data_IF_943007750045
#
_entry.id   IF_943007750045
#
_cell.length_a   1.000
_cell.length_b   1.000
_cell.length_c   1.000
_cell.angle_alpha   90.00
_cell.angle_beta   90.00
_cell.angle_gamma   90.00
#
_symmetry.space_group_name_H-M   'P 1'
#
loop_
_entity.id
_entity.type
_entity.pdbx_description
1 polymer ?
#
# COMPACT_ATOMS: atom_id res chain seq x y z
N UNK A 1 -9.65 33.48 -58.26
CA UNK A 1 -7.79 33.93 -57.98
C UNK A 1 -8.73 35.21 -56.63
N UNK A 2 -8.04 35.53 -55.24
CA UNK A 2 -7.33 34.11 -54.46
C UNK A 2 -7.57 34.68 -53.35
N UNK A 3 -7.83 33.68 -51.97
CA UNK A 3 -6.58 34.24 -51.05
C UNK A 3 -7.19 35.24 -50.28
N UNK A 4 -7.44 34.93 -48.69
CA UNK A 4 -7.55 33.43 -47.95
C UNK A 4 -6.73 34.17 -47.28
N UNK A 5 -6.81 34.56 -45.49
CA UNK A 5 -5.54 34.85 -44.58
C UNK A 5 -6.69 35.18 -43.69
N UNK A 6 -7.14 34.25 -42.97
CA UNK A 6 -6.97 34.38 -41.20
C UNK A 6 -5.26 34.00 -40.83
N UNK A 7 -5.05 35.05 -40.25
CA UNK A 7 -3.54 34.46 -39.76
C UNK A 7 -3.98 34.35 -38.22
N UNK A 8 -4.24 33.12 -37.50
CA UNK A 8 -3.75 32.15 -36.29
C UNK A 8 -2.65 32.57 -35.54
N UNK A 9 -1.88 33.63 -35.12
CA UNK A 9 -0.61 33.27 -34.19
C UNK A 9 -1.38 33.20 -32.67
N UNK A 10 -1.64 31.79 -32.38
CA UNK A 10 -1.72 31.06 -31.46
C UNK A 10 -0.31 30.30 -31.61
N UNK A 11 1.00 30.87 -30.48
CA UNK A 11 2.00 29.97 -30.48
C UNK A 11 1.69 28.58 -29.65
N UNK A 12 2.07 27.35 -30.02
CA UNK A 12 1.51 26.05 -29.25
C UNK A 12 2.97 26.49 -28.31
N UNK A 13 2.34 26.37 -26.99
CA UNK A 13 3.30 26.25 -25.60
C UNK A 13 3.58 24.82 -25.50
N UNK A 14 4.50 24.55 -25.96
CA UNK A 14 5.27 23.26 -25.96
C UNK A 14 5.55 23.17 -24.27
N UNK A 15 5.14 22.48 -23.73
CA UNK A 15 5.79 21.97 -22.33
C UNK A 15 5.07 20.64 -22.28
N UNK A 16 5.65 20.13 -23.45
CA UNK A 16 5.62 18.41 -23.15
C UNK A 16 6.51 18.11 -22.15
N UNK A 17 5.94 18.10 -21.06
CA UNK A 17 6.87 17.37 -19.61
C UNK A 17 6.29 15.93 -20.10
N UNK A 18 7.67 15.48 -20.99
CA UNK A 18 7.88 14.24 -21.01
C UNK A 18 8.04 13.27 -19.55
N UNK A 19 6.54 12.35 -19.88
CA UNK A 19 6.31 11.69 -18.74
C UNK A 19 7.70 10.85 -18.88
N UNK A 20 8.82 10.89 -18.28
CA UNK A 20 9.79 9.99 -17.78
C UNK A 20 9.51 8.40 -17.45
N UNK A 21 9.85 7.80 -18.57
CA UNK A 21 9.13 6.14 -18.11
C UNK A 21 10.30 5.87 -17.50
N UNK A 22 9.78 5.81 -15.67
CA UNK A 22 11.05 5.67 -14.87
C UNK A 22 11.94 4.23 -15.36
N UNK A 23 12.77 4.25 -15.97
CA UNK A 23 13.86 3.14 -15.70
C UNK A 23 14.41 2.63 -14.65
N UNK A 24 14.17 1.15 -14.17
CA UNK A 24 14.89 0.97 -13.01
C UNK A 24 16.82 1.29 -13.58
N UNK A 25 17.08 1.90 -12.53
CA UNK A 25 18.77 2.12 -12.69
C UNK A 25 19.18 1.23 -11.91
N UNK A 26 20.73 0.90 -12.18
CA UNK A 26 21.66 0.15 -11.03
C UNK A 26 21.74 0.65 -9.72
N UNK A 27 21.86 1.94 -9.50
CA UNK A 27 21.79 2.64 -8.15
C UNK A 27 20.58 1.95 -7.61
N UNK A 28 19.27 1.70 -7.70
CA UNK A 28 18.25 1.02 -6.79
C UNK A 28 18.64 -0.43 -6.52
N UNK A 29 19.15 -0.78 -7.45
CA UNK A 29 19.86 -2.49 -7.21
C UNK A 29 20.53 -2.47 -5.87
N UNK A 30 21.79 -1.56 -6.39
CA UNK A 30 23.20 -1.05 -4.68
C UNK A 30 22.51 -0.59 -3.51
N UNK A 31 21.00 0.82 -4.02
CA UNK A 31 20.69 0.72 -2.61
C UNK A 31 20.25 -0.30 -1.94
N UNK A 32 18.97 -1.59 -2.61
CA UNK A 32 18.71 -2.09 -1.90
C UNK A 32 19.50 -3.68 -1.25
N UNK A 33 20.42 -3.85 -2.23
CA UNK A 33 21.48 -4.37 -1.46
C UNK A 33 22.34 -3.67 0.05
N UNK A 34 22.87 -2.67 -0.03
CA UNK A 34 23.18 -1.76 0.69
C UNK A 34 22.17 -1.74 1.87
N UNK A 35 20.30 -1.41 1.91
CA UNK A 35 19.50 -1.91 2.74
C UNK A 35 19.37 -3.22 3.41
N UNK A 36 19.69 -4.32 2.63
CA UNK A 36 19.42 -5.58 2.67
C UNK A 36 21.01 -5.79 4.04
N UNK A 37 22.42 -5.14 3.68
CA UNK A 37 23.42 -5.54 4.22
C UNK A 37 22.97 -4.55 5.21
N UNK A 38 22.45 -3.83 6.06
CA UNK A 38 22.45 -2.85 6.99
C UNK A 38 21.28 -3.28 7.79
N UNK A 39 20.27 -3.81 7.14
CA UNK A 39 19.36 -4.61 8.51
C UNK A 39 20.34 -6.08 8.92
N UNK A 40 20.92 -6.96 8.08
CA UNK A 40 21.82 -7.94 8.96
C UNK A 40 22.70 -7.29 9.59
N UNK A 41 23.35 -6.40 9.31
CA UNK A 41 24.43 -5.33 10.20
C UNK A 41 23.86 -4.94 11.51
N UNK A 42 22.54 -4.34 12.16
CA UNK A 42 22.26 -3.73 12.41
C UNK A 42 21.83 -5.12 13.86
N UNK A 43 21.07 -6.20 13.14
CA UNK A 43 21.14 -7.59 13.31
C UNK A 43 22.01 -8.28 14.71
N UNK A 44 23.26 -8.03 13.85
CA UNK A 44 24.26 -8.58 14.54
C UNK A 44 25.03 -8.15 15.67
N UNK A 45 24.71 -6.28 15.82
CA UNK A 45 25.07 -5.61 16.82
C UNK A 45 24.75 -6.26 18.22
N UNK A 46 25.70 -6.63 19.23
CA UNK A 46 25.37 -7.12 19.85
C UNK A 46 24.55 -6.18 21.04
N UNK A 47 24.15 -6.59 22.62
CA UNK A 47 23.50 -5.17 23.54
C UNK A 47 24.58 -4.84 24.55
N UNK A 48 24.88 -3.64 23.83
CA UNK A 48 25.76 -2.45 24.50
C UNK A 48 25.53 -1.10 25.10
N UNK A 49 26.10 -0.76 26.07
CA UNK A 49 25.77 0.14 27.23
C UNK A 49 26.38 1.61 26.32
N UNK A 50 27.08 1.77 25.34
CA UNK A 50 27.20 3.04 24.72
C UNK A 50 26.23 3.34 23.71
N UNK A 51 25.50 2.71 23.16
CA UNK A 51 24.50 3.20 22.09
C UNK A 51 23.47 3.43 22.63
N UNK A 52 22.52 4.55 23.21
CA UNK A 52 21.16 4.83 23.72
C UNK A 52 20.57 3.81 23.45
N UNK A 53 19.78 2.68 24.04
CA UNK A 53 18.91 1.99 23.90
C UNK A 53 18.97 0.73 23.30
N UNK A 54 20.68 0.58 23.38
CA UNK A 54 20.77 -0.66 22.52
C UNK A 54 21.39 -1.40 23.87
N UNK A 55 21.24 -0.96 25.18
CA UNK A 55 21.55 -2.12 25.88
C UNK A 55 20.16 -3.03 26.21
N UNK A 56 20.76 -4.05 27.38
CA UNK A 56 18.95 -5.10 27.68
C UNK A 56 18.67 -3.96 28.74
N UNK A 57 17.44 -4.29 28.92
CA UNK A 57 15.79 -5.33 27.79
C UNK A 57 15.73 -4.48 26.70
N UNK A 58 16.22 -3.64 26.38
CA UNK A 58 15.80 -2.56 25.00
C UNK A 58 15.87 -3.29 23.74
N UNK A 59 17.22 -3.47 24.09
CA UNK A 59 17.87 -3.94 22.29
C UNK A 59 17.54 -4.33 21.32
N UNK A 60 16.70 -5.18 21.80
CA UNK A 60 15.43 -6.14 20.78
C UNK A 60 14.50 -5.65 20.19
N UNK A 61 13.97 -4.21 20.87
CA UNK A 61 13.00 -3.21 20.48
C UNK A 61 13.41 -2.54 20.12
N UNK A 62 14.38 -1.81 20.31
CA UNK A 62 15.54 -0.82 19.27
C UNK A 62 16.00 -1.59 18.02
N UNK A 63 16.02 -2.51 18.18
CA UNK A 63 17.17 -3.28 16.72
C UNK A 63 15.26 -3.48 15.87
N UNK A 64 14.27 -4.04 16.25
CA UNK A 64 13.17 -4.00 15.50
C UNK A 64 13.05 -2.91 15.14
N UNK A 65 12.36 -1.82 15.61
CA UNK A 65 11.96 -0.69 15.05
C UNK A 65 13.34 -0.07 14.22
N UNK A 66 14.37 -0.29 13.98
CA UNK A 66 15.45 -0.12 13.36
C UNK A 66 15.10 -0.86 11.75
N UNK A 67 15.02 -1.93 11.69
CA UNK A 67 14.74 -3.25 11.25
C UNK A 67 13.58 -3.08 10.23
N UNK A 68 12.18 -2.57 10.96
CA UNK A 68 11.12 -2.03 10.81
C UNK A 68 11.35 -1.14 9.50
N UNK A 69 11.60 -0.11 10.41
CA UNK A 69 12.61 1.69 9.47
C UNK A 69 12.84 0.98 8.10
N UNK A 70 13.72 0.13 8.03
CA UNK A 70 14.65 -0.38 7.10
C UNK A 70 13.88 -1.18 5.84
N UNK A 71 13.07 -2.10 6.30
CA UNK A 71 12.44 -2.69 4.97
C UNK A 71 11.20 -1.68 4.58
N UNK A 72 10.96 -0.94 5.50
CA UNK A 72 10.02 0.42 5.35
C UNK A 72 10.61 1.34 3.57
N UNK A 73 11.73 1.45 4.12
CA UNK A 73 12.94 2.40 3.07
C UNK A 73 13.32 1.32 1.71
N UNK A 74 13.40 0.56 2.09
CA UNK A 74 13.55 -0.76 1.16
C UNK A 74 12.45 -0.97 0.08
N UNK A 75 10.95 -1.25 0.62
CA UNK A 75 9.76 -1.17 0.36
C UNK A 75 9.35 0.28 -0.69
N UNK A 76 9.94 1.24 -0.53
CA UNK A 76 9.78 2.53 -0.98
C UNK A 76 10.73 2.71 -2.26
N UNK A 77 12.35 2.41 -1.39
CA UNK A 77 13.05 2.24 -2.66
C UNK A 77 12.81 1.34 -4.10
N UNK A 78 12.26 0.38 -3.63
CA UNK A 78 11.22 -0.72 -5.22
C UNK A 78 10.03 0.24 -5.55
N UNK A 79 8.92 1.19 -4.74
CA UNK A 79 8.32 1.42 -5.19
C UNK A 79 8.74 3.10 -6.13
N UNK A 80 9.35 3.82 -5.79
CA UNK A 80 10.22 4.58 -6.44
C UNK A 80 11.34 4.12 -7.70
N UNK A 81 12.12 3.03 -7.61
CA UNK A 81 12.21 2.40 -8.76
C UNK A 81 11.39 2.05 -10.19
N UNK A 82 10.30 1.37 -9.54
CA UNK A 82 9.39 1.16 -10.37
C UNK A 82 8.61 2.24 -11.38
N UNK A 83 7.85 3.34 -10.52
CA UNK A 83 7.19 4.84 -11.03
C UNK A 83 7.18 5.89 -10.86
N UNK A 84 8.78 6.05 -10.71
CA UNK A 84 9.70 7.11 -10.23
C UNK A 84 9.12 8.00 -9.00
N UNK A 85 8.18 7.72 -8.14
CA UNK A 85 7.86 8.49 -7.19
C UNK A 85 7.84 7.59 -5.54
N UNK A 86 8.03 8.51 -4.79
CA UNK A 86 7.93 7.97 -3.17
C UNK A 86 6.68 6.66 -2.75
N UNK A 87 5.60 7.57 -3.51
CA UNK A 87 4.61 6.60 -3.04
C UNK A 87 3.76 5.23 -3.85
N UNK A 88 4.43 5.42 -4.73
CA UNK A 88 4.81 4.36 -6.26
C UNK A 88 4.30 2.93 -6.11
N UNK A 89 4.63 2.84 -4.58
CA UNK A 89 3.67 1.66 -4.22
C UNK A 89 2.79 0.89 -3.62
N UNK A 90 1.85 2.55 -3.59
CA UNK A 90 0.71 2.29 -3.66
C UNK A 90 -0.29 2.80 -4.64
N UNK A 91 0.45 2.88 -5.95
CA UNK A 91 -0.16 3.78 -7.11
C UNK A 91 -0.90 2.12 -7.71
N UNK A 92 -1.68 2.07 -8.62
CA UNK A 92 -2.66 1.04 -9.33
C UNK A 92 -2.00 1.71 -10.78
N UNK A 93 -2.56 0.42 -11.72
CA UNK A 93 -2.04 0.70 -13.35
C UNK A 93 -3.03 2.18 -13.63
N UNK A 94 -4.32 2.01 -13.06
CA UNK A 94 -5.04 3.55 -12.75
C UNK A 94 -4.11 4.63 -12.79
N UNK A 95 -2.93 4.85 -12.23
CA UNK A 95 -2.37 5.84 -11.67
C UNK A 95 -2.96 6.47 -10.56
N UNK A 96 -3.62 5.51 -9.74
CA UNK A 96 -4.46 6.20 -8.58
C UNK A 96 -3.73 5.45 -7.26
N UNK A 97 -3.96 5.86 -6.02
CA UNK A 97 -3.24 5.27 -4.84
C UNK A 97 -4.94 4.26 -4.44
N UNK A 98 -4.70 2.95 -4.21
CA UNK A 98 -5.48 1.49 -4.16
C UNK A 98 -5.06 1.37 -2.37
N UNK A 99 -5.69 1.62 -1.56
CA UNK A 99 -6.28 0.77 -0.05
C UNK A 99 -5.45 -0.35 0.00
N UNK A 100 -5.83 -1.47 -0.75
CA UNK A 100 -5.44 -2.76 -0.84
C UNK A 100 -4.05 -3.01 -1.06
N UNK A 101 -3.14 -1.95 -1.64
CA UNK A 101 -1.70 -2.11 -2.15
C UNK A 101 -1.23 -1.59 -0.31
N UNK A 102 -1.63 -0.90 0.13
CA UNK A 102 -1.41 -0.40 1.44
C UNK A 102 -1.68 -1.18 2.48
N UNK A 103 -2.25 -1.94 2.26
CA UNK A 103 -2.40 -3.61 3.34
C UNK A 103 -1.85 -4.15 3.19
N UNK A 104 -1.90 -4.80 2.30
CA UNK A 104 -0.19 -5.59 1.58
C UNK A 104 1.19 -5.10 2.00
N UNK A 105 1.34 -3.89 1.74
CA UNK A 105 2.48 -3.69 2.25
C UNK A 105 2.57 -3.72 3.79
N UNK A 106 1.65 -3.12 4.66
CA UNK A 106 2.16 -2.85 5.97
C UNK A 106 2.65 -4.38 6.99
N UNK A 107 2.03 -5.79 6.71
CA UNK A 107 1.87 -6.68 7.15
C UNK A 107 2.94 -7.69 7.00
N UNK A 108 3.68 -7.57 5.33
CA UNK A 108 4.51 -7.96 5.39
C UNK A 108 6.06 -7.41 5.93
N UNK A 109 5.95 -6.21 5.96
CA UNK A 109 6.68 -5.22 6.75
C UNK A 109 6.67 -5.34 8.08
N UNK A 110 5.92 -5.77 9.09
CA UNK A 110 5.72 -6.15 10.54
C UNK A 110 5.93 -7.17 10.59
N UNK A 111 5.64 -8.47 9.92
CA UNK A 111 5.76 -9.73 10.03
C UNK A 111 7.04 -10.02 9.80
N UNK A 112 7.71 -9.34 9.00
CA UNK A 112 9.30 -9.84 7.94
C UNK A 112 10.61 -9.32 9.29
N UNK A 113 9.96 -8.05 9.41
CA UNK A 113 10.73 -7.39 10.67
C UNK A 113 10.42 -8.26 12.12
N UNK A 114 9.66 -8.61 12.59
CA UNK A 114 9.50 -9.53 13.53
C UNK A 114 9.96 -10.56 14.00
N UNK A 115 9.51 -11.27 12.40
CA UNK A 115 10.24 -12.85 12.33
C UNK A 115 11.61 -12.64 12.55
N UNK A 116 12.51 -11.94 11.63
CA UNK A 116 14.14 -11.82 11.38
C UNK A 116 14.70 -11.13 12.65
N UNK A 117 14.07 -10.19 13.00
CA UNK A 117 14.48 -9.63 14.28
C UNK A 117 14.38 -10.79 15.93
N UNK A 118 13.54 -11.45 15.95
CA UNK A 118 13.03 -12.93 16.76
C UNK A 118 14.42 -13.60 16.51
N UNK A 119 14.38 -14.18 14.94
CA UNK A 119 15.41 -15.61 14.57
C UNK A 119 16.94 -14.93 14.96
N UNK A 120 17.46 -13.09 14.74
CA UNK A 120 18.43 -12.88 14.61
C UNK A 120 18.66 -13.04 16.35
N UNK A 121 17.54 -12.83 17.41
CA UNK A 121 17.72 -13.08 18.74
C UNK A 121 17.95 -13.67 19.12
N UNK A 122 17.27 -15.03 19.06
CA UNK A 122 17.41 -16.46 18.87
C UNK A 122 18.98 -17.07 18.72
N UNK A 123 19.53 -16.90 17.69
CA UNK A 123 20.54 -17.16 17.18
C UNK A 123 21.53 -17.23 18.24
N UNK A 124 21.54 -15.68 18.69
CA UNK A 124 22.57 -14.78 19.56
C UNK A 124 22.78 -15.52 20.73
N UNK A 125 20.91 -16.01 21.55
CA UNK A 125 21.08 -16.11 22.65
C UNK A 125 21.24 -17.59 22.69
N UNK A 126 21.19 -18.48 22.05
CA UNK A 126 21.00 -20.40 21.86
C UNK A 126 21.31 -20.46 20.51
N UNK A 127 22.43 -20.72 19.66
CA UNK A 127 22.45 -20.78 18.72
C UNK A 127 22.39 -23.10 18.54
N UNK A 128 22.15 -23.70 19.70
CA UNK A 128 22.02 -24.58 19.77
C UNK A 128 21.08 -25.49 19.87
N UNK A 129 19.83 -24.25 20.52
CA UNK A 129 18.12 -24.49 20.55
C UNK A 129 17.60 -24.14 19.61
N UNK A 130 17.55 -24.77 18.17
CA UNK A 130 16.85 -24.45 16.68
C UNK A 130 16.11 -23.67 16.98
N UNK A 131 17.37 -22.08 16.80
CA UNK A 131 16.76 -20.52 16.82
C UNK A 131 15.62 -19.86 15.76
N UNK A 132 15.71 -21.12 14.59
CA UNK A 132 14.68 -20.73 13.62
C UNK A 132 12.88 -21.59 13.28
N UNK A 133 13.10 -22.23 14.33
CA UNK A 133 12.06 -22.46 15.10
C UNK A 133 10.86 -21.33 16.09
N UNK A 134 10.30 -20.79 15.20
CA UNK A 134 9.47 -19.69 15.73
C UNK A 134 8.10 -19.91 14.99
N UNK A 135 7.12 -20.60 16.06
CA UNK A 135 5.84 -20.90 15.86
C UNK A 135 5.09 -19.45 15.32
N UNK A 136 4.34 -19.64 14.27
CA UNK A 136 3.68 -18.39 13.49
C UNK A 136 2.21 -18.89 14.14
N UNK A 137 1.20 -18.25 14.56
CA UNK A 137 -0.17 -18.45 15.29
C UNK A 137 -1.13 -18.47 14.38
N UNK A 138 -1.92 -19.65 13.97
CA UNK A 138 -2.97 -19.89 12.83
C UNK A 138 -3.78 -18.24 12.13
N UNK A 139 -4.18 -17.75 13.77
CA UNK A 139 -4.66 -16.51 13.62
C UNK A 139 -3.89 -15.62 12.61
N UNK A 140 -2.99 -15.67 12.67
CA UNK A 140 -1.40 -14.51 11.89
C UNK A 140 -1.74 -15.15 10.61
N UNK A 141 -1.62 -16.60 10.18
CA UNK A 141 -2.26 -16.90 8.81
C UNK A 141 -3.92 -16.73 8.54
N UNK A 142 -4.62 -16.97 9.11
CA UNK A 142 -5.78 -16.46 8.59
C UNK A 142 -5.89 -15.18 8.76
N UNK A 143 -5.12 -13.99 8.90
CA UNK A 143 -5.07 -12.47 8.77
C UNK A 143 -4.59 -11.93 7.51
N UNK A 144 -3.44 -13.12 7.00
CA UNK A 144 -2.89 -12.63 6.16
C UNK A 144 -3.47 -13.54 4.63
N UNK A 145 -4.57 -14.68 4.86
CA UNK A 145 -5.45 -14.96 4.05
C UNK A 145 -6.01 -13.97 3.66
N UNK A 146 -6.88 -13.23 4.57
CA UNK A 146 -7.81 -12.27 4.48
C UNK A 146 -7.69 -11.25 3.27
N UNK A 147 -6.46 -10.51 4.19
CA UNK A 147 -5.73 -9.15 3.16
C UNK A 147 -5.51 -9.83 1.69
N UNK A 148 -4.94 -10.99 1.92
CA UNK A 148 -4.53 -11.64 0.16
C UNK A 148 -5.69 -11.63 -0.38
N UNK A 149 -6.44 -12.27 0.15
CA UNK A 149 -7.74 -12.70 -0.87
C UNK A 149 -8.48 -11.67 -1.00
N UNK A 150 -8.56 -10.35 -0.01
CA UNK A 150 -9.26 -9.43 -0.43
C UNK A 150 -9.00 -8.78 -1.78
N UNK A 151 -7.02 -8.29 -1.56
CA UNK A 151 -6.46 -8.17 -2.71
C UNK A 151 -7.19 -8.34 -3.94
N UNK A 152 -6.62 -9.49 -4.19
CA UNK A 152 -7.27 -10.48 -5.24
C UNK A 152 -8.44 -10.34 -5.79
N UNK A 153 -9.44 -10.75 -4.86
CA UNK A 153 -10.81 -10.43 -5.05
C UNK A 153 -11.19 -8.81 -5.67
N UNK A 154 -10.89 -7.58 -5.29
CA UNK A 154 -10.75 -6.42 -5.45
C UNK A 154 -9.99 -6.32 -6.97
N UNK A 155 -8.87 -6.93 -7.51
CA UNK A 155 -8.63 -6.90 -8.64
C UNK A 155 -9.58 -7.61 -9.55
N UNK A 156 -9.48 -8.69 -9.44
CA UNK A 156 -10.62 -9.12 -10.08
C UNK A 156 -11.96 -8.78 -10.32
N UNK A 157 -12.54 -8.00 -9.26
CA UNK A 157 -13.75 -7.10 -9.63
C UNK A 157 -13.63 -5.85 -10.39
N UNK A 158 -12.71 -5.32 -10.27
CA UNK A 158 -11.92 -4.17 -11.00
C UNK A 158 -12.07 -4.54 -12.14
N UNK A 159 -11.63 -5.81 -12.61
CA UNK A 159 -11.06 -6.11 -14.05
C UNK A 159 -12.82 -6.25 -14.74
N UNK A 160 -13.45 -6.72 -14.15
CA UNK A 160 -14.75 -6.94 -14.87
C UNK A 160 -15.35 -5.71 -15.27
N UNK A 161 -14.55 -4.50 -14.00
CA UNK A 161 -15.58 -3.69 -14.48
C UNK A 161 -14.83 -2.77 -15.30
N UNK A 162 -13.85 -2.75 -15.91
CA UNK A 162 -13.12 -2.68 -16.74
C UNK A 162 -14.06 -2.73 -18.57
N UNK A 163 -14.66 -3.41 -18.33
CA UNK A 163 -15.67 -4.04 -19.53
C UNK A 163 -16.82 -3.38 -19.77
N UNK A 164 -17.40 -2.52 -18.47
CA UNK A 164 -18.40 -1.35 -18.54
C UNK A 164 -17.80 -0.75 -19.73
N UNK A 165 -19.09 -0.20 -20.03
CA UNK A 165 -19.70 1.02 -21.34
C UNK A 165 -20.08 2.18 -20.67
N UNK A 166 -19.11 3.32 -20.16
CA UNK A 166 -19.93 4.52 -19.48
C UNK A 166 -20.23 5.42 -20.59
N UNK A 167 -21.69 6.28 -20.20
CA UNK A 167 -22.06 7.15 -21.02
C UNK A 167 -21.23 8.32 -20.63
N UNK A 168 -21.65 9.72 -21.92
CA UNK A 168 -20.98 10.77 -21.66
C UNK A 168 -21.52 11.79 -20.84
N UNK A 169 -22.92 11.40 -20.40
CA UNK A 169 -23.40 12.07 -19.04
C UNK A 169 -22.57 11.70 -17.82
N UNK A 170 -22.43 10.45 -17.05
CA UNK A 170 -21.80 9.93 -16.07
C UNK A 170 -20.31 10.73 -16.06
N UNK A 171 -19.50 10.44 -17.39
CA UNK A 171 -18.06 10.95 -17.68
C UNK A 171 -18.03 13.18 -17.24
N UNK A 172 -19.88 13.54 -17.54
CA UNK A 172 -19.43 14.68 -17.21
C UNK A 172 -19.90 14.95 -15.74
N UNK A 173 -20.90 14.69 -15.08
CA UNK A 173 -20.90 14.46 -14.20
C UNK A 173 -19.67 14.26 -13.05
N UNK A 174 -18.87 13.11 -13.28
CA UNK A 174 -17.44 13.50 -12.39
C UNK A 174 -16.66 14.23 -12.77
N UNK A 175 -16.64 14.91 -13.49
CA UNK A 175 -15.60 16.19 -13.73
C UNK A 175 -16.41 17.53 -13.23
N UNK A 176 -17.07 17.93 -12.91
CA UNK A 176 -18.36 18.69 -12.57
C UNK A 176 -17.97 18.06 -10.85
N UNK A 177 -18.35 16.92 -10.47
CA UNK A 177 -18.13 16.52 -8.62
C UNK A 177 -17.02 16.84 -9.04
N UNK A 178 -15.55 16.51 -9.37
CA UNK A 178 -14.71 16.73 -8.63
C UNK A 178 -14.15 17.98 -8.71
N UNK A 179 -14.51 19.29 -9.62
CA UNK A 179 -14.16 19.84 -9.24
C UNK A 179 -14.58 20.95 -8.91
N UNK A 180 -16.43 20.47 -7.85
CA UNK A 180 -16.48 20.82 -6.92
C UNK A 180 -16.61 20.69 -5.66
N UNK A 181 -15.42 19.80 -5.35
CA UNK A 181 -14.72 18.77 -4.61
C UNK A 181 -13.23 20.00 -4.47
N UNK A 182 -13.24 20.87 -5.46
CA UNK A 182 -11.89 21.13 -5.25
C UNK A 182 -10.88 20.49 -5.84
N UNK A 183 -10.62 19.30 -6.70
CA UNK A 183 -9.89 18.47 -7.61
C UNK A 183 -9.67 18.69 -8.70
N UNK A 184 -8.62 19.46 -9.39
CA UNK A 184 -8.23 19.75 -10.56
C UNK A 184 -9.19 18.31 -11.40
N UNK A 185 -9.58 18.36 -12.11
CA UNK A 185 -10.30 17.11 -13.07
C UNK A 185 -9.63 17.20 -14.38
N UNK A 186 -8.44 17.72 -14.66
CA UNK A 186 -7.86 17.77 -16.07
C UNK A 186 -6.91 16.95 -15.36
N UNK A 187 -6.89 16.40 -14.48
CA UNK A 187 -5.77 14.87 -14.04
C UNK A 187 -6.24 13.39 -14.43
N UNK A 188 -7.64 13.31 -14.76
CA UNK A 188 -8.55 12.27 -15.33
C UNK A 188 -8.07 12.44 -16.78
N UNK A 189 -7.99 10.72 -16.58
CA UNK A 189 -7.47 10.18 -18.29
C UNK A 189 -8.94 9.60 -18.84
N UNK A 190 -9.07 8.93 -19.91
CA UNK A 190 -10.21 8.14 -20.10
C UNK A 190 -10.37 7.44 -19.44
N UNK A 191 -11.32 7.15 -19.04
CA UNK A 191 -11.82 5.91 -18.11
C UNK A 191 -11.54 4.80 -18.55
N UNK A 192 -10.86 3.80 -17.71
CA UNK A 192 -10.67 1.89 -18.02
C UNK A 192 -12.81 1.84 -17.62
N UNK A 193 -12.96 1.55 -18.54
CA UNK A 193 -14.79 1.34 -18.56
C UNK A 193 -15.56 2.38 -17.38
N UNK A 194 -15.88 1.52 -16.73
CA UNK A 194 -16.84 2.25 -15.34
C UNK A 194 -15.41 2.96 -13.99
N UNK A 195 -14.40 2.36 -14.36
CA UNK A 195 -13.15 2.95 -13.55
C UNK A 195 -12.36 4.13 -13.92
N UNK A 196 -11.93 5.22 -12.88
CA UNK A 196 -11.73 6.36 -12.93
C UNK A 196 -10.32 6.06 -13.08
N UNK A 197 -9.41 6.51 -14.01
CA UNK A 197 -8.01 6.94 -14.15
C UNK A 197 -7.76 8.01 -14.61
N UNK A 198 -5.72 8.38 -13.82
CA UNK A 198 -5.72 9.37 -13.72
C UNK A 198 -4.24 9.38 -15.62
N UNK A 199 -3.90 10.53 -15.54
CA UNK A 199 -3.08 10.71 -16.48
C UNK A 199 -1.79 10.80 -16.33
N UNK A 200 -1.17 10.26 -15.40
CA UNK A 200 -0.34 10.45 -14.81
C UNK A 200 0.15 9.66 -13.71
N UNK A 201 1.22 8.93 -12.96
CA UNK A 201 1.10 8.82 -11.58
C UNK A 201 1.07 10.07 -10.64
N UNK A 202 2.10 10.64 -10.96
CA UNK A 202 2.00 12.08 -10.28
C UNK A 202 0.80 12.69 -9.97
N UNK A 203 -0.30 12.53 -10.19
CA UNK A 203 -2.05 13.27 -10.65
C UNK A 203 -2.45 11.87 -9.11
N UNK A 204 -2.01 10.81 -8.62
CA UNK A 204 -2.24 10.28 -7.69
C UNK A 204 -2.22 11.28 -6.07
N UNK A 205 -3.37 10.91 -5.33
CA UNK A 205 -3.68 11.66 -4.02
C UNK A 205 -3.82 10.28 -2.82
N UNK A 206 -3.29 10.80 -1.93
CA UNK A 206 -3.40 10.40 -0.51
C UNK A 206 -5.48 10.26 -0.66
N UNK A 207 -6.28 11.25 -0.61
CA UNK A 207 -7.15 11.08 -0.99
C UNK A 207 -7.72 10.18 -1.34
N UNK A 208 -7.33 9.70 -2.20
CA UNK A 208 -7.88 8.29 -3.34
C UNK A 208 -7.87 7.04 -2.60
N UNK A 209 -7.27 6.69 -1.47
CA UNK A 209 -7.34 5.61 -0.36
C UNK A 209 -9.14 5.35 0.02
N UNK A 210 -9.59 7.09 -0.10
CA UNK A 210 -10.96 7.05 0.94
C UNK A 210 -12.26 7.33 -0.09
N UNK A 211 -11.87 7.71 -1.32
CA UNK A 211 -12.87 7.67 -2.23
C UNK A 211 -13.01 6.41 -3.39
N UNK A 212 -14.25 6.89 -3.66
CA UNK A 212 -14.64 5.85 -4.88
C UNK A 212 -13.70 5.72 -5.90
N UNK A 213 -14.04 4.57 -6.61
CA UNK A 213 -13.24 4.06 -7.63
C UNK A 213 -13.86 3.56 -8.84
N UNK A 214 -14.80 4.42 -8.83
CA UNK A 214 -15.78 4.57 -10.37
C UNK A 214 -15.91 5.89 -10.92
N UNK A 215 -16.12 5.84 -12.49
CA UNK A 215 -16.53 7.12 -12.94
C UNK A 215 -18.31 7.15 -11.66
N UNK A 216 -19.03 8.90 -11.60
CA UNK A 216 -20.01 8.72 -10.56
C UNK A 216 -19.24 9.08 -9.47
N UNK A 217 -18.77 7.95 -8.62
CA UNK A 217 -18.50 7.81 -7.49
C UNK A 217 -16.70 8.65 -7.39
N UNK A 218 -16.47 8.68 -7.62
CA UNK A 218 -14.80 9.34 -7.93
C UNK A 218 -14.36 10.14 -6.97
N UNK A 219 -15.48 11.50 -6.59
CA UNK A 219 -15.72 12.51 -6.11
C UNK A 219 -16.08 12.45 -4.52
N UNK A 220 -16.80 11.13 -4.23
CA UNK A 220 -17.54 11.14 -2.78
C UNK A 220 -16.21 10.06 -2.17
N UNK A 221 -16.63 10.13 -0.97
CA UNK A 221 -16.14 9.28 0.72
C UNK A 221 -16.69 8.01 -0.37
N UNK A 222 -15.90 7.41 0.21
CA UNK A 222 -15.96 5.43 0.54
C UNK A 222 -15.72 5.13 1.79
N UNK A 223 -17.19 5.07 2.67
CA UNK A 223 -17.20 4.31 3.80
C UNK A 223 -16.62 3.27 3.90
N UNK A 224 -17.15 2.27 2.97
CA UNK A 224 -16.28 0.97 3.41
C UNK A 224 -14.64 0.98 3.04
N UNK A 225 -13.88 1.24 2.55
CA UNK A 225 -12.86 1.64 2.28
C UNK A 225 -12.49 2.70 4.05
N UNK A 226 -13.04 3.36 4.12
CA UNK A 226 -12.19 4.18 5.72
C UNK A 226 -12.72 3.13 6.56
N UNK A 227 -13.81 1.88 6.79
CA UNK A 227 -13.95 1.46 7.78
C UNK A 227 -12.59 0.11 7.74
N UNK A 228 -12.47 -0.54 6.48
CA UNK A 228 -10.99 -1.26 6.43
C UNK A 228 -10.07 -0.78 6.69
N UNK A 229 -9.91 0.23 6.24
CA UNK A 229 -8.63 1.32 6.82
C UNK A 229 -8.10 1.13 7.86
N UNK A 230 -9.40 1.79 9.24
CA UNK A 230 -9.29 1.51 10.77
C UNK A 230 -9.36 0.44 11.38
N UNK A 231 -9.65 -0.68 10.82
CA UNK A 231 -9.80 -1.93 11.09
C UNK A 231 -8.42 -2.85 10.93
N UNK A 232 -7.56 -2.38 9.88
CA UNK A 232 -6.43 -2.83 9.32
C UNK A 232 -5.35 -2.21 10.21
N UNK A 233 -5.43 -0.28 10.42
CA UNK A 233 -4.50 0.45 11.23
C UNK A 233 -4.53 -0.34 12.32
N UNK A 234 -5.27 -0.09 13.29
CA UNK A 234 -5.61 -0.74 14.55
C UNK A 234 -5.19 -1.85 14.46
N UNK A 235 -5.57 -3.18 13.81
CA UNK A 235 -4.90 -4.08 14.33
C UNK A 235 -3.27 -4.25 13.79
N UNK A 236 -2.81 -3.80 13.17
CA UNK A 236 -1.38 -3.84 12.99
C UNK A 236 -0.53 -2.75 14.16
N UNK A 237 -1.10 -1.46 14.41
CA UNK A 237 -0.93 -0.62 15.80
C UNK A 237 -0.65 -1.57 16.64
N UNK A 238 -1.76 -2.77 17.00
CA UNK A 238 -2.07 -3.31 18.04
C UNK A 238 -1.09 -4.53 18.29
N UNK A 239 -0.89 -5.08 17.02
CA UNK A 239 0.23 -6.48 16.77
C UNK A 239 1.55 -5.91 17.22
N UNK A 240 1.94 -5.03 16.37
CA UNK A 240 3.31 -3.69 16.85
C UNK A 240 3.85 -3.73 17.89
N UNK A 241 2.49 -2.89 18.67
CA UNK A 241 2.83 -3.11 20.14
C UNK A 241 2.99 -4.42 20.73
N UNK A 242 2.66 -5.63 20.61
CA UNK A 242 2.57 -6.89 21.15
C UNK A 242 4.49 -7.15 20.54
N UNK A 243 4.05 -7.20 19.61
CA UNK A 243 5.42 -7.36 18.78
C UNK A 243 6.73 -6.70 19.83
N UNK A 244 6.97 -5.72 20.22
CA UNK A 244 7.38 -4.73 20.67
C UNK A 244 7.80 -4.76 22.25
N UNK A 245 6.84 -5.37 22.81
CA UNK A 245 6.51 -5.39 24.44
C UNK A 245 7.07 -7.03 24.27
N UNK A 246 7.15 -7.95 23.53
CA UNK A 246 7.87 -9.20 23.44
C UNK A 246 9.38 -9.04 22.92
N UNK A 247 10.01 -8.46 22.07
CA UNK A 247 11.46 -7.72 22.03
C UNK A 247 11.84 -7.39 22.84
N UNK A 248 10.94 -6.59 23.93
CA UNK A 248 11.81 -5.82 25.63
C UNK A 248 12.15 -6.84 26.09
N UNK A 249 11.12 -8.01 26.14
CA UNK A 249 11.61 -9.15 26.93
C UNK A 249 13.00 -10.06 26.37
N UNK A 250 14.04 -9.83 27.71
CA UNK A 250 15.09 -10.70 27.28
C UNK A 250 15.24 -12.43 27.07
N UNK A 251 13.80 -12.58 27.31
CA UNK A 251 13.69 -14.07 27.22
C UNK A 251 13.62 -14.99 25.48
N UNK A 252 14.13 -16.60 25.29
CA UNK A 252 14.00 -16.33 24.03
C UNK A 252 12.51 -16.64 23.77
N UNK A 253 12.48 -16.61 22.46
CA UNK A 253 11.40 -16.52 21.48
C UNK A 253 10.40 -17.18 20.99
N UNK A 254 10.01 -18.40 21.38
CA UNK A 254 9.69 -19.33 20.13
C UNK A 254 7.97 -19.43 19.52
N UNK A 255 7.53 -18.10 20.05
CA UNK A 255 6.50 -18.01 18.90
C UNK A 255 6.14 -16.58 18.95
N UNK A 256 5.79 -16.28 17.94
CA UNK A 256 4.80 -14.39 16.80
C UNK A 256 3.79 -13.95 18.52
N UNK A 257 3.19 -13.16 17.92
CA UNK A 257 1.88 -13.08 19.41
C UNK A 257 0.91 -13.54 18.89
N UNK A 258 0.29 -13.66 19.29
CA UNK A 258 -1.33 -14.11 19.25
C UNK A 258 -2.21 -13.35 18.67
N UNK A 259 -2.89 -13.33 17.69
CA UNK A 259 -4.30 -13.05 17.50
C UNK A 259 -5.82 -13.43 17.98
N UNK A 260 -6.55 -12.35 18.56
CA UNK A 260 -8.14 -12.80 19.43
C UNK A 260 -8.63 -13.57 17.65
N UNK A 261 -9.52 -14.50 18.03
CA UNK A 261 -10.32 -15.21 17.13
C UNK A 261 -11.48 -13.87 16.72
N UNK A 262 -11.85 -12.94 17.53
CA UNK A 262 -12.84 -12.06 17.52
C UNK A 262 -12.12 -11.11 16.42
N UNK A 263 -10.99 -10.62 17.09
CA UNK A 263 -9.89 -9.56 15.58
C UNK A 263 -10.01 -9.73 14.77
N UNK A 264 -9.25 -11.75 14.14
CA UNK A 264 -9.49 -11.89 12.48
C UNK A 264 -10.75 -12.20 11.80
N UNK A 265 -11.84 -12.65 13.14
CA UNK A 265 -13.63 -12.43 12.19
C UNK A 265 -14.29 -11.19 11.75
N UNK A 266 -13.78 -10.11 13.22
CA UNK A 266 -13.99 -8.79 12.70
C UNK A 266 -13.12 -8.37 11.22
N UNK A 267 -11.63 -8.25 11.09
CA UNK A 267 -11.85 -8.35 10.15
C UNK A 267 -11.98 -9.19 8.90
N UNK A 268 -12.12 -10.12 9.26
CA UNK A 268 -13.03 -11.04 7.99
C UNK A 268 -14.28 -10.36 7.51
N UNK A 269 -15.03 -10.18 8.57
CA UNK A 269 -16.81 -9.61 8.09
C UNK A 269 -16.07 -7.78 7.04
N UNK A 270 -15.24 -7.19 7.91
CA UNK A 270 -14.86 -5.94 7.10
C UNK A 270 -14.26 -5.95 6.05
N UNK A 271 -13.47 -7.04 5.47
CA UNK A 271 -12.62 -7.26 4.13
C UNK A 271 -14.28 -7.33 3.33
N UNK A 272 -14.86 -8.46 3.93
CA UNK A 272 -15.96 -8.91 3.10
C UNK A 272 -16.90 -8.11 2.95
N UNK A 273 -17.40 -7.05 3.43
CA UNK A 273 -18.10 -5.85 3.73
C UNK A 273 -17.56 -4.75 2.38
N UNK A 274 -16.41 -4.59 2.61
CA UNK A 274 -15.60 -3.74 1.43
C UNK A 274 -15.88 -4.75 0.26
N UNK A 275 -15.62 -6.14 -0.17
CA UNK A 275 -15.54 -6.60 -1.25
C UNK A 275 -17.19 -6.25 -1.94
N UNK A 276 -17.92 -6.86 -1.01
CA UNK A 276 -19.79 -6.38 -1.40
C UNK A 276 -19.85 -5.02 -1.80
N UNK A 277 -19.50 -3.99 -0.75
CA UNK A 277 -19.53 -3.08 -1.87
C UNK A 277 -18.88 -2.17 -2.79
N UNK A 278 -17.91 -2.93 -3.06
CA UNK A 278 -16.89 -2.68 -4.31
C UNK A 278 -17.31 -3.91 -5.43
N UNK A 279 -18.36 -4.56 -5.37
CA UNK A 279 -19.22 -5.52 -6.04
C UNK A 279 -20.36 -4.92 -7.04
N UNK A 280 -20.73 -4.30 -6.65
CA UNK A 280 -21.73 -3.40 -6.11
C UNK A 280 -21.44 -2.46 -7.51
N UNK A 281 -21.96 -2.06 -8.75
CA UNK A 281 -21.29 -0.65 -9.71
C UNK A 281 -22.00 0.43 -8.93
N UNK A 282 -21.68 1.74 -8.28
CA UNK A 282 -21.95 2.84 -7.62
C UNK A 282 -23.11 3.64 -8.77
N UNK A 283 -23.50 3.46 -9.78
CA UNK A 283 -24.83 3.67 -10.40
C UNK A 283 -24.88 2.94 -11.97
N UNK A 284 -25.77 1.58 -11.49
CA UNK A 284 -26.26 1.08 -12.98
C UNK A 284 -26.44 1.44 -13.47
N UNK A 285 -27.63 2.40 -14.11
CA UNK A 285 -28.87 3.32 -14.67
C UNK A 285 -27.17 3.82 -15.96
N UNK A 286 -25.62 4.29 -15.64
CA UNK A 286 -24.97 5.01 -16.34
C UNK A 286 -23.96 3.77 -17.07
N UNK A 287 -23.85 2.58 -16.69
CA UNK A 287 -23.27 1.44 -17.16
C UNK A 287 -23.97 0.57 -18.33
N UNK A 288 -23.37 0.58 -19.17
CA UNK A 288 -24.02 -0.68 -20.01
C UNK A 288 -22.65 -2.00 -20.78
N UNK A 289 -23.30 -2.86 -20.73
CA UNK A 289 -22.25 -4.10 -20.80
C UNK A 289 -22.08 -4.31 -22.50
N UNK A 290 -20.98 -4.15 -22.17
CA UNK A 290 -20.19 -4.23 -24.02
C UNK A 290 -20.30 -5.61 -24.34
#
# INVERSE_FOLDING_TARGET
MAEGMYDANVSPRRTRRDTTVTEWKKRHTAALLGLIALIFGVLLIPPNEVIPGFAAPAHGLVAWLIVAGLLTVAFVTIGRGTTGLWAGLLIDPRNKMSLSRLQLSLWPILVLSAFLTVAMFNIRKDPSDNPLNIAVPPQLWGLLGISTTSFVAAGAIKSQKKNLEVDAEAKEKTTLAMDKVGENSDKLAEPQGALVAYKAPACASVSDLFKGDEVISAAYFDLSKVQVFFFTLIVVFAYAAEVGAMLYGGRSIFALPELSTGIVTLLGISHAGYLTSKSVPSNPAHYERA
#
